data_IF_701203925153
#
_entry.id   IF_701203925153
#
_cell.length_a   1.000
_cell.length_b   1.000
_cell.length_c   1.000
_cell.angle_alpha   90.00
_cell.angle_beta   90.00
_cell.angle_gamma   90.00
#
_symmetry.space_group_name_H-M   'P 1'
#
loop_
_entity.id
_entity.type
_entity.pdbx_description
1 polymer ?
#
# COMPACT_ATOMS: atom_id res chain seq x y z
N UNK A 1 14.16 -5.71 4.03
CA UNK A 1 13.86 -6.20 2.73
C UNK A 1 13.99 -4.77 1.79
N UNK A 2 14.45 -5.56 0.41
CA UNK A 2 15.18 -4.37 -0.40
C UNK A 2 14.93 -3.43 -0.91
N UNK A 3 14.94 -2.33 -0.89
CA UNK A 3 14.05 -1.31 -1.70
C UNK A 3 14.36 -1.16 -3.11
N UNK A 4 15.34 -2.14 -3.68
CA UNK A 4 15.94 -2.35 -4.64
C UNK A 4 14.93 -2.56 -6.11
N UNK A 5 13.59 -3.03 -4.97
CA UNK A 5 12.07 -3.52 -6.70
C UNK A 5 11.63 -2.67 -6.61
N UNK A 6 11.27 -1.78 -5.68
CA UNK A 6 10.67 -0.33 -5.72
C UNK A 6 11.54 0.55 -6.70
N UNK A 7 12.89 0.25 -6.45
CA UNK A 7 13.69 1.46 -7.15
C UNK A 7 13.56 1.42 -9.20
N UNK A 8 13.69 -0.44 -9.19
CA UNK A 8 13.67 -0.76 -10.53
C UNK A 8 12.44 -0.24 -11.37
N UNK A 9 11.10 -0.89 -9.87
CA UNK A 9 9.53 -0.74 -10.72
C UNK A 9 9.92 1.15 -10.71
N UNK A 10 9.92 2.09 -10.13
CA UNK A 10 10.10 3.37 -10.28
C UNK A 10 11.15 3.88 -11.73
N UNK A 11 12.19 3.67 -12.13
CA UNK A 11 12.93 3.40 -13.47
C UNK A 11 11.96 3.12 -14.65
N UNK A 12 11.28 1.89 -14.60
CA UNK A 12 10.50 1.50 -15.81
C UNK A 12 9.60 2.35 -15.79
N UNK A 13 8.83 2.40 -14.83
CA UNK A 13 7.48 3.68 -15.15
C UNK A 13 8.19 5.22 -15.94
N UNK A 14 9.19 5.23 -14.82
CA UNK A 14 9.91 6.59 -16.06
C UNK A 14 10.16 6.35 -17.21
N UNK A 15 10.46 5.55 -17.79
CA UNK A 15 11.23 5.32 -18.86
C UNK A 15 9.78 5.26 -20.11
N UNK A 16 8.57 5.41 -19.46
CA UNK A 16 7.16 4.50 -20.45
C UNK A 16 6.38 5.93 -20.17
N UNK A 17 6.60 6.87 -19.20
CA UNK A 17 5.69 7.99 -18.67
C UNK A 17 6.01 9.83 -19.47
N UNK A 18 4.47 10.14 -19.40
CA UNK A 18 4.99 11.58 -20.22
C UNK A 18 5.65 12.18 -18.68
N UNK A 19 5.67 13.48 -18.96
CA UNK A 19 6.76 14.44 -17.87
C UNK A 19 5.49 14.80 -16.84
N UNK A 20 4.49 15.13 -17.04
CA UNK A 20 3.50 15.00 -15.91
C UNK A 20 3.00 13.63 -15.41
N UNK A 21 3.07 12.73 -15.83
CA UNK A 21 2.93 11.30 -15.24
C UNK A 21 3.33 11.06 -14.40
N UNK A 22 5.10 11.40 -14.82
CA UNK A 22 5.57 10.83 -14.01
C UNK A 22 6.01 11.44 -12.69
N UNK A 23 5.87 12.89 -12.37
CA UNK A 23 5.60 13.69 -11.44
C UNK A 23 4.12 12.81 -10.26
N UNK A 24 3.30 12.80 -10.90
CA UNK A 24 2.19 12.28 -10.82
C UNK A 24 2.02 11.38 -9.74
N UNK A 25 2.66 10.13 -10.46
CA UNK A 25 2.84 9.15 -10.52
C UNK A 25 3.72 8.30 -9.26
N UNK A 26 5.07 9.43 -9.40
CA UNK A 26 6.33 9.16 -8.48
C UNK A 26 5.32 10.03 -7.37
N UNK A 27 4.92 11.33 -7.26
CA UNK A 27 4.76 11.52 -5.80
C UNK A 27 3.62 10.67 -5.20
N UNK A 28 2.66 10.05 -5.67
CA UNK A 28 1.17 9.59 -5.80
C UNK A 28 1.44 8.21 -4.71
N UNK A 29 2.35 7.67 -5.32
CA UNK A 29 3.22 6.24 -5.13
C UNK A 29 3.99 6.27 -3.54
N UNK A 30 4.49 7.05 -3.78
CA UNK A 30 5.86 7.08 -2.64
C UNK A 30 4.95 7.54 -1.64
N UNK A 31 4.36 8.92 -1.75
CA UNK A 31 3.37 9.45 -0.40
C UNK A 31 2.31 8.49 0.19
N UNK A 32 1.57 7.98 -0.84
CA UNK A 32 0.54 6.45 -0.17
C UNK A 32 1.41 5.41 0.51
N UNK A 33 2.69 5.34 -0.28
CA UNK A 33 3.51 3.91 0.64
C UNK A 33 4.26 4.34 1.84
N UNK A 34 4.91 5.43 1.65
CA UNK A 34 5.26 6.13 2.91
C UNK A 34 4.57 6.28 3.81
N UNK A 35 3.41 6.89 4.25
CA UNK A 35 2.05 7.79 5.04
C UNK A 35 1.67 5.86 5.54
N UNK A 36 1.17 5.36 4.87
CA UNK A 36 0.68 4.06 5.13
C UNK A 36 1.85 3.14 5.67
N UNK A 37 3.52 3.01 5.08
CA UNK A 37 3.88 2.18 6.08
C UNK A 37 4.95 2.91 7.55
N UNK A 38 4.71 4.65 7.25
CA UNK A 38 5.41 5.48 8.86
C UNK A 38 4.17 5.74 9.74
N UNK A 39 3.55 5.69 9.03
CA UNK A 39 1.87 6.75 9.60
C UNK A 39 1.34 5.55 9.93
N UNK A 40 1.12 4.24 9.05
CA UNK A 40 0.31 3.35 10.01
C UNK A 40 0.37 2.50 11.07
N UNK A 41 1.89 2.27 11.28
CA UNK A 41 2.39 1.42 12.52
C UNK A 41 2.54 2.88 13.34
N UNK A 42 2.93 3.72 13.50
CA UNK A 42 2.93 4.61 14.53
C UNK A 42 1.59 4.88 15.11
N UNK A 43 0.69 5.53 14.29
CA UNK A 43 -0.70 6.19 14.60
C UNK A 43 -1.78 5.04 14.96
N UNK A 44 -1.61 3.48 14.00
CA UNK A 44 -2.60 2.75 14.68
C UNK A 44 -2.22 1.28 14.92
N UNK A 45 -0.81 1.21 15.64
CA UNK A 45 -0.76 -0.23 16.76
C UNK A 45 -1.42 -0.59 17.59
N UNK A 46 -1.87 0.27 18.37
CA UNK A 46 -2.69 0.03 20.01
C UNK A 46 -4.49 0.95 19.04
N UNK A 47 -4.79 0.53 18.75
CA UNK A 47 -5.85 1.08 18.06
C UNK A 47 -7.23 0.14 18.74
N UNK A 48 -6.94 -1.13 19.05
CA UNK A 48 -7.46 -2.26 19.35
C UNK A 48 -6.92 -2.09 20.85
N UNK A 49 -6.36 -2.12 21.65
CA UNK A 49 -5.94 -2.01 22.69
C UNK A 49 -6.49 -0.67 23.66
N UNK A 50 -6.50 0.24 22.65
CA UNK A 50 -6.97 1.80 23.39
C UNK A 50 -8.82 1.73 23.07
N UNK A 51 -9.36 0.99 22.67
CA UNK A 51 -10.77 0.96 22.29
C UNK A 51 -11.43 0.50 23.80
N UNK A 52 -11.84 1.36 24.50
CA UNK A 52 -12.66 0.82 25.66
C UNK A 52 -13.75 1.29 25.56
N UNK A 53 -14.80 0.35 26.44
CA UNK A 53 -16.23 -0.28 26.44
C UNK A 53 -16.61 0.59 27.98
N UNK A 54 -17.59 0.67 28.21
CA UNK A 54 -18.38 1.37 29.61
C UNK A 54 -18.70 0.07 30.45
N UNK A 55 -18.42 -1.25 30.48
CA UNK A 55 -19.23 -2.42 30.74
C UNK A 55 -18.08 -3.09 31.34
N UNK A 56 -19.05 -3.91 32.75
CA UNK A 56 -18.43 -5.07 33.17
C UNK A 56 -18.26 -6.71 32.38
N UNK A 57 -18.79 -6.46 31.35
CA UNK A 57 -19.39 -7.69 30.70
C UNK A 57 -17.94 -8.43 29.75
N UNK A 58 -17.59 -9.54 30.22
CA UNK A 58 -16.53 -9.99 29.14
C UNK A 58 -16.69 -10.36 28.14
N UNK A 59 -15.67 -9.74 27.03
CA UNK A 59 -15.44 -10.08 25.73
C UNK A 59 -16.69 -8.61 25.02
N UNK A 60 -17.05 -8.20 25.66
CA UNK A 60 -17.76 -6.65 25.11
C UNK A 60 -17.20 -6.08 24.00
N UNK A 61 -15.86 -5.30 25.00
CA UNK A 61 -14.71 -4.82 24.07
C UNK A 61 -14.32 -5.54 22.59
N UNK A 62 -14.28 -6.53 22.93
CA UNK A 62 -13.95 -7.38 21.30
C UNK A 62 -14.83 -7.09 20.44
N UNK A 63 -16.18 -7.16 20.78
CA UNK A 63 -17.10 -7.60 19.99
C UNK A 63 -17.22 -6.03 19.35
N UNK A 64 -17.54 -5.08 20.33
CA UNK A 64 -17.73 -3.83 19.72
C UNK A 64 -16.30 -3.45 18.87
N UNK A 65 -15.34 -3.57 19.38
CA UNK A 65 -14.48 -3.27 18.29
C UNK A 65 -14.31 -3.38 16.88
N UNK A 66 -14.55 -4.88 16.54
CA UNK A 66 -15.30 -5.69 15.20
C UNK A 66 -16.61 -4.90 14.84
N UNK A 67 -17.43 -4.66 15.51
CA UNK A 67 -18.30 -4.10 14.94
C UNK A 67 -18.29 -2.34 14.07
N UNK A 68 -17.51 -1.70 15.30
CA UNK A 68 -17.00 -0.76 15.26
C UNK A 68 -16.09 -0.63 13.65
N UNK A 69 -14.95 -1.04 13.64
CA UNK A 69 -14.07 -1.08 12.73
C UNK A 69 -13.53 -2.53 12.27
N UNK A 70 -14.71 -3.02 11.44
CA UNK A 70 -14.36 -4.68 10.71
C UNK A 70 -13.39 -4.55 9.80
N UNK A 71 -13.07 -3.61 9.37
CA UNK A 71 -11.57 -3.44 8.42
C UNK A 71 -10.43 -2.63 9.27
N UNK A 72 -9.44 -2.61 9.72
CA UNK A 72 -8.48 -1.51 10.76
C UNK A 72 -8.53 -0.54 9.31
N UNK A 73 -8.32 0.74 9.33
CA UNK A 73 -7.71 1.95 8.24
C UNK A 73 -6.78 1.77 7.74
N UNK A 74 -5.74 0.96 8.06
CA UNK A 74 -4.44 0.39 8.10
C UNK A 74 -4.24 -0.69 6.92
N UNK A 75 -5.13 -1.62 7.32
CA UNK A 75 -5.29 -2.60 6.49
C UNK A 75 -6.11 -2.12 5.20
N UNK A 76 -7.19 -1.35 5.09
CA UNK A 76 -7.63 -0.69 3.98
C UNK A 76 -6.53 -0.07 2.90
N UNK A 77 -5.72 0.92 3.86
CA UNK A 77 -4.41 1.53 3.03
C UNK A 77 -3.50 0.76 2.46
N UNK A 78 -3.16 -0.46 3.19
CA UNK A 78 -2.32 -1.64 2.06
C UNK A 78 -3.31 -1.86 0.89
N UNK A 79 -4.63 -2.14 1.37
CA UNK A 79 -5.18 -2.82 -0.02
C UNK A 79 -5.47 -2.16 -1.01
N UNK A 80 -5.57 -0.44 -0.86
CA UNK A 80 -5.60 0.30 -1.92
C UNK A 80 -4.43 0.70 -2.34
N UNK A 81 -3.21 0.59 -1.41
CA UNK A 81 -1.97 0.55 -2.70
C UNK A 81 -1.75 -0.32 -3.31
N UNK A 82 -1.58 -1.98 -2.65
CA UNK A 82 -1.69 -2.92 -3.75
C UNK A 82 -2.61 -3.02 -4.95
N UNK A 83 -3.77 -2.71 -4.87
CA UNK A 83 -4.85 -2.48 -5.94
C UNK A 83 -4.30 -1.60 -6.92
N UNK A 84 -3.84 -0.24 -6.79
CA UNK A 84 -3.45 0.35 -7.35
C UNK A 84 -1.99 0.13 -8.08
N UNK A 85 -1.22 -0.59 -7.11
CA UNK A 85 0.10 -0.62 -8.23
C UNK A 85 0.36 -1.73 -8.96
N UNK A 86 -0.57 -2.87 -8.75
CA UNK A 86 -0.90 -3.92 -9.54
C UNK A 86 -0.89 -4.08 -11.09
N UNK A 87 -1.81 -3.05 -11.47
CA UNK A 87 -1.99 -2.97 -13.17
C UNK A 87 -0.91 -2.54 -14.12
N UNK A 88 0.18 -1.56 -13.03
CA UNK A 88 1.25 -1.01 -13.23
C UNK A 88 2.40 -1.76 -13.15
N UNK A 89 2.28 -2.73 -11.80
CA UNK A 89 3.46 -4.30 -12.11
C UNK A 89 3.20 -5.21 -13.31
N UNK A 90 1.93 -5.67 -13.12
CA UNK A 90 1.50 -6.59 -14.70
C UNK A 90 2.10 -5.89 -15.91
N UNK A 91 1.68 -4.81 -16.35
CA UNK A 91 2.25 -3.90 -17.84
C UNK A 91 3.66 -4.02 -17.40
N UNK A 92 4.53 -3.53 -16.92
CA UNK A 92 5.66 -4.01 -16.47
C UNK A 92 6.21 -4.40 -16.44
N UNK A 93 5.64 -6.29 -16.47
CA UNK A 93 6.01 -7.13 -16.41
C UNK A 93 5.69 -8.00 -17.97
N UNK A 94 4.38 -7.83 -18.61
CA UNK A 94 4.23 -8.27 -19.77
C UNK A 94 5.28 -6.95 -20.84
N UNK A 95 5.54 -5.86 -20.58
CA UNK A 95 6.72 -4.92 -21.17
C UNK A 95 8.32 -5.69 -21.56
N UNK A 96 8.59 -5.97 -20.18
CA UNK A 96 9.99 -6.70 -20.10
C UNK A 96 9.59 -8.39 -20.95
N UNK A 97 8.49 -9.10 -21.02
CA UNK A 97 8.33 -10.52 -21.43
C UNK A 97 8.08 -10.16 -23.36
N UNK A 98 7.35 -9.11 -23.78
CA UNK A 98 7.19 -9.11 -24.87
C UNK A 98 9.05 -7.82 -25.61
N UNK A 99 9.24 -6.85 -25.07
CA UNK A 99 10.15 -6.13 -25.30
C UNK A 99 11.71 -6.46 -25.39
N UNK A 100 12.04 -8.00 -24.48
CA UNK A 100 13.06 -8.64 -24.81
C UNK A 100 12.96 -9.37 -26.12
N UNK A 101 13.78 -9.32 -27.13
CA UNK A 101 13.84 -10.07 -28.42
C UNK A 101 14.76 -11.41 -27.60
N UNK A 102 14.09 -12.14 -27.88
CA UNK A 102 15.02 -13.53 -28.48
C UNK A 102 16.57 -13.14 -28.84
N UNK A 103 18.01 -12.98 -27.64
CA UNK A 103 19.22 -12.43 -28.39
C UNK A 103 19.44 -11.08 -27.55
N UNK A 104 19.91 -11.44 -26.43
CA UNK A 104 21.38 -11.07 -26.65
C UNK A 104 21.61 -11.29 -24.89
#
# INVERSE_FOLDING_TARGET
MSWSFLTRLLDEISNHSTFVGKIWLTLLIVFRIVLTAVGGESIYYDEQSKFVCNTHQPGCENVCYDAFAPLSHIRFWVFQVIMITTPTVMYLGFAMHKIRPHGR
#
